data_IF_398913560910
#
_entry.id   IF_398913560910
#
_cell.length_a   1.000
_cell.length_b   1.000
_cell.length_c   1.000
_cell.angle_alpha   90.00
_cell.angle_beta   90.00
_cell.angle_gamma   90.00
#
_symmetry.space_group_name_H-M   'P 1'
#
loop_
_entity.id
_entity.type
_entity.pdbx_description
1 polymer ?
#
# COMPACT_ATOMS: atom_id res chain seq x y z
N UNK A 1 14.57 -41.05 42.07
CA UNK A 1 13.74 -42.14 42.38
C UNK A 1 13.07 -42.69 40.31
N UNK A 2 13.29 -43.18 40.36
CA UNK A 2 13.68 -43.61 38.66
C UNK A 2 11.78 -44.11 38.23
N UNK A 3 11.46 -43.64 37.37
CA UNK A 3 10.03 -45.02 36.53
C UNK A 3 10.85 -44.89 34.87
N UNK A 4 11.09 -45.44 34.50
CA UNK A 4 11.07 -45.67 33.13
C UNK A 4 9.98 -46.87 32.85
N UNK A 5 9.22 -47.14 31.85
CA UNK A 5 8.36 -48.13 31.35
C UNK A 5 7.78 -47.47 30.52
N UNK A 6 7.99 -47.55 28.72
CA UNK A 6 7.35 -48.95 28.28
C UNK A 6 7.90 -48.41 26.63
N UNK A 7 8.33 -49.55 26.45
CA UNK A 7 8.25 -49.56 24.97
C UNK A 7 7.64 -50.65 23.83
N UNK A 8 7.37 -51.00 22.81
CA UNK A 8 5.75 -51.44 22.58
C UNK A 8 5.53 -50.81 21.28
N UNK A 9 6.31 -50.82 20.20
CA UNK A 9 5.99 -50.58 18.53
C UNK A 9 4.88 -50.95 17.86
N UNK A 10 4.38 -49.90 17.31
CA UNK A 10 3.14 -50.54 15.96
C UNK A 10 3.13 -49.16 14.87
N UNK A 11 3.19 -49.83 13.56
CA UNK A 11 2.35 -48.92 12.49
C UNK A 11 3.40 -48.20 11.72
N UNK A 12 3.90 -48.32 10.79
CA UNK A 12 4.47 -48.06 9.20
C UNK A 12 3.14 -47.44 8.83
N UNK A 13 2.99 -46.39 8.68
CA UNK A 13 2.32 -45.40 7.82
C UNK A 13 2.54 -43.63 7.94
N UNK A 14 3.67 -43.63 8.36
CA UNK A 14 3.92 -41.76 7.90
C UNK A 14 4.28 -42.16 6.22
N UNK A 15 3.45 -41.25 5.57
CA UNK A 15 4.47 -40.74 4.26
C UNK A 15 5.59 -40.07 4.41
N UNK A 16 6.46 -40.61 3.36
CA UNK A 16 7.60 -39.78 3.67
C UNK A 16 7.86 -38.32 3.60
N UNK A 17 8.15 -37.78 4.68
CA UNK A 17 7.90 -36.35 4.55
C UNK A 17 8.61 -35.90 3.28
N UNK A 18 7.88 -35.03 2.49
CA UNK A 18 8.14 -34.25 1.69
C UNK A 18 9.16 -33.94 1.47
N UNK A 19 10.44 -34.19 0.95
CA UNK A 19 12.08 -33.27 0.94
C UNK A 19 11.67 -31.89 1.04
N UNK A 20 10.61 -31.03 0.49
CA UNK A 20 10.30 -29.86 0.76
C UNK A 20 10.05 -29.45 1.99
N UNK A 21 9.10 -30.28 3.11
CA UNK A 21 9.01 -30.26 4.37
C UNK A 21 10.52 -30.17 5.21
N UNK A 22 11.18 -30.75 5.06
CA UNK A 22 12.63 -30.38 5.61
C UNK A 22 13.37 -29.40 6.16
N UNK A 23 13.08 -28.50 4.60
CA UNK A 23 14.02 -27.29 4.41
C UNK A 23 12.85 -26.37 5.34
N UNK A 24 11.52 -26.32 5.61
CA UNK A 24 11.05 -25.64 6.83
C UNK A 24 11.53 -25.23 7.71
N UNK A 25 11.77 -24.42 7.82
CA UNK A 25 11.76 -23.87 9.78
C UNK A 25 10.59 -23.80 10.28
N UNK A 26 10.65 -24.79 11.61
CA UNK A 26 9.44 -24.95 12.18
C UNK A 26 9.08 -23.95 12.52
N UNK A 27 7.72 -23.28 12.39
CA UNK A 27 6.97 -22.25 13.04
C UNK A 27 7.34 -20.91 12.46
N UNK A 28 7.26 -20.76 11.01
CA UNK A 28 7.39 -19.72 9.76
C UNK A 28 6.05 -20.10 9.21
N UNK A 29 4.94 -18.97 9.47
CA UNK A 29 3.82 -19.09 8.94
C UNK A 29 3.90 -18.82 7.39
N UNK A 30 3.01 -19.66 6.56
CA UNK A 30 3.43 -19.58 5.28
C UNK A 30 1.82 -19.15 5.01
N UNK A 31 1.50 -18.48 3.27
CA UNK A 31 0.71 -17.88 2.66
C UNK A 31 -0.14 -19.19 2.35
N UNK A 32 -1.49 -19.12 2.74
CA UNK A 32 -2.48 -20.09 2.00
C UNK A 32 -2.33 -20.35 0.66
N UNK A 33 -2.76 -19.05 0.01
CA UNK A 33 -2.75 -19.06 -1.77
C UNK A 33 -1.65 -17.87 -2.04
N UNK A 34 -1.24 -18.21 -3.37
CA UNK A 34 -0.55 -17.39 -4.50
C UNK A 34 -1.63 -16.24 -5.01
N UNK A 35 -2.90 -16.02 -4.58
CA UNK A 35 -3.51 -14.94 -5.06
C UNK A 35 -3.37 -13.67 -3.79
N UNK A 36 -3.23 -14.60 -2.91
CA UNK A 36 -3.60 -13.37 -1.26
C UNK A 36 -2.03 -13.09 -1.01
N UNK A 37 -1.20 -13.76 -1.49
CA UNK A 37 -0.20 -12.93 -1.31
C UNK A 37 0.06 -11.65 -2.37
N UNK A 38 -0.28 -11.88 -3.99
CA UNK A 38 -0.49 -11.38 -5.14
C UNK A 38 -1.13 -9.98 -5.01
N UNK A 39 -2.31 -10.31 -3.96
CA UNK A 39 -3.47 -9.23 -3.95
C UNK A 39 -2.67 -8.43 -2.96
N UNK A 40 -2.06 -9.05 -1.85
CA UNK A 40 -1.20 -7.94 -0.72
C UNK A 40 -0.07 -7.16 -1.43
N UNK A 41 0.41 -7.74 -2.52
CA UNK A 41 1.76 -7.08 -2.70
C UNK A 41 1.09 -6.40 -3.98
N UNK A 42 0.09 -6.19 -4.97
CA UNK A 42 -0.62 -5.11 -5.61
C UNK A 42 -1.29 -3.93 -4.35
N UNK A 43 -1.65 -4.27 -3.16
CA UNK A 43 -2.66 -3.07 -2.40
C UNK A 43 -1.15 -2.67 -1.81
N UNK A 44 0.05 -3.05 -1.62
CA UNK A 44 1.15 -2.57 -1.21
C UNK A 44 1.66 -1.11 -2.38
N UNK A 45 1.33 -1.76 -3.84
CA UNK A 45 1.97 -0.87 -4.77
C UNK A 45 1.15 0.23 -5.41
N UNK A 46 0.11 -0.23 -5.21
CA UNK A 46 -1.04 0.92 -4.69
C UNK A 46 -1.33 2.37 -4.20
N UNK A 47 -1.00 3.17 -4.11
CA UNK A 47 -1.16 3.99 -2.78
C UNK A 47 -1.78 5.44 -3.38
N UNK A 48 -2.07 6.17 -2.22
CA UNK A 48 -2.84 7.48 -2.61
C UNK A 48 -2.22 8.19 -3.36
N UNK A 49 -0.82 8.21 -3.35
CA UNK A 49 0.19 8.83 -4.24
C UNK A 49 0.13 8.63 -5.75
N UNK A 50 -0.21 7.67 -5.91
CA UNK A 50 -0.52 7.87 -7.45
C UNK A 50 -1.61 8.29 -8.22
N UNK A 51 -2.79 8.19 -7.25
CA UNK A 51 -4.19 8.92 -7.52
C UNK A 51 -3.68 10.82 -7.70
N UNK A 52 -3.11 11.57 -6.97
CA UNK A 52 -2.64 12.57 -6.91
C UNK A 52 -1.38 13.03 -7.52
N UNK A 53 -0.50 12.72 -6.83
CA UNK A 53 0.77 13.28 -7.22
C UNK A 53 1.44 13.03 -8.39
N UNK A 54 0.99 11.58 -9.19
CA UNK A 54 1.51 11.11 -10.57
C UNK A 54 1.14 11.66 -11.65
N UNK A 55 -0.81 12.35 -11.33
CA UNK A 55 -1.28 13.16 -12.30
C UNK A 55 -0.77 14.48 -12.19
N UNK A 56 -0.34 15.27 -11.28
CA UNK A 56 0.48 16.37 -10.98
C UNK A 56 1.95 16.82 -11.36
N UNK A 57 2.32 15.44 -11.61
CA UNK A 57 3.90 15.46 -11.96
C UNK A 57 3.65 15.45 -13.39
N UNK A 58 3.39 14.65 -14.32
CA UNK A 58 2.89 14.53 -15.46
C UNK A 58 2.22 15.97 -16.04
N UNK A 59 1.37 16.47 -15.82
CA UNK A 59 1.25 18.11 -15.93
C UNK A 59 2.00 19.21 -15.53
N UNK A 60 2.66 18.54 -15.18
CA UNK A 60 3.85 19.89 -14.79
C UNK A 60 5.00 19.86 -15.69
N UNK A 61 4.98 18.72 -15.98
CA UNK A 61 6.61 18.18 -16.73
C UNK A 61 6.42 17.84 -18.72
N UNK A 62 5.53 18.53 -18.87
CA UNK A 62 5.12 18.21 -20.35
C UNK A 62 4.18 17.30 -20.42
N UNK A 63 3.03 16.87 -19.73
CA UNK A 63 1.63 16.05 -20.02
C UNK A 63 2.58 14.50 -20.25
N UNK A 64 2.11 14.16 -21.28
CA UNK A 64 1.69 12.85 -21.78
C UNK A 64 3.43 12.31 -22.25
N UNK A 65 4.17 13.83 -22.47
CA UNK A 65 5.70 13.58 -22.86
C UNK A 65 6.49 13.46 -21.56
N UNK A 66 5.52 13.24 -20.42
CA UNK A 66 6.67 12.88 -19.11
C UNK A 66 6.55 11.24 -18.59
N UNK A 67 5.65 10.45 -19.69
CA UNK A 67 5.50 8.48 -19.74
C UNK A 67 6.35 8.52 -20.33
N UNK A 68 7.51 8.54 -21.16
CA UNK A 68 8.56 8.40 -21.86
C UNK A 68 9.70 8.35 -20.87
N UNK A 69 10.18 9.30 -19.99
CA UNK A 69 11.33 9.07 -18.98
C UNK A 69 10.60 7.94 -18.17
N UNK A 70 9.13 8.50 -17.69
CA UNK A 70 8.52 7.63 -16.57
C UNK A 70 8.98 5.92 -16.69
N UNK A 71 8.35 5.76 -18.04
CA UNK A 71 8.37 4.29 -18.71
C UNK A 71 9.97 3.18 -18.22
N UNK A 72 10.84 4.42 -18.98
CA UNK A 72 12.04 3.78 -19.18
C UNK A 72 12.46 3.95 -17.56
N UNK A 73 12.64 4.51 -16.55
CA UNK A 73 13.27 4.82 -15.30
C UNK A 73 12.58 3.36 -14.93
N UNK A 74 11.05 3.22 -14.91
CA UNK A 74 10.73 1.92 -14.40
C UNK A 74 10.84 0.63 -14.87
N UNK A 75 11.68 0.54 -16.03
CA UNK A 75 11.89 -0.66 -16.45
C UNK A 75 13.06 -0.64 -16.35
N UNK A 76 14.38 0.03 -16.08
CA UNK A 76 15.71 0.08 -16.28
C UNK A 76 16.25 -0.11 -14.36
N UNK A 77 14.87 0.89 -13.67
CA UNK A 77 15.64 0.66 -12.13
C UNK A 77 14.11 0.02 -11.14
N UNK A 78 12.97 0.37 -11.88
CA UNK A 78 11.82 0.36 -10.72
C UNK A 78 11.49 -1.22 -10.98
N UNK A 79 11.67 -2.20 -11.68
CA UNK A 79 11.46 -3.69 -12.45
C UNK A 79 12.32 -4.22 -11.86
N UNK A 80 13.78 -4.01 -12.12
CA UNK A 80 14.85 -4.68 -11.60
C UNK A 80 15.04 -4.55 -9.88
N UNK A 81 15.21 -3.91 -9.35
CA UNK A 81 14.55 -3.47 -7.70
C UNK A 81 13.63 -4.02 -7.22
N UNK A 82 12.33 -4.25 -7.23
CA UNK A 82 11.52 -4.39 -7.45
C UNK A 82 11.91 -6.17 -6.97
N UNK A 83 12.30 -6.83 -8.19
CA UNK A 83 12.31 -8.46 -8.56
C UNK A 83 13.38 -8.63 -7.70
N UNK A 84 14.72 -7.68 -7.54
CA UNK A 84 15.55 -8.38 -6.35
C UNK A 84 15.08 -8.43 -5.11
N UNK A 85 14.08 -7.50 -4.38
CA UNK A 85 13.82 -7.32 -3.38
C UNK A 85 12.66 -8.66 -3.30
N UNK A 86 12.16 -8.98 -3.97
CA UNK A 86 10.84 -10.49 -3.72
C UNK A 86 12.01 -11.33 -4.27
N UNK A 87 12.63 -11.75 -4.49
CA UNK A 87 13.79 -12.86 -4.87
C UNK A 87 14.50 -12.99 -3.53
N UNK A 88 14.86 -12.07 -3.06
CA UNK A 88 16.18 -11.45 -1.72
C UNK A 88 14.81 -12.31 -0.15
N UNK A 89 13.55 -12.01 -0.08
CA UNK A 89 12.90 -12.26 0.26
C UNK A 89 11.95 -13.77 0.69
N UNK A 90 12.21 -14.34 -0.79
CA UNK A 90 12.13 -15.43 -0.64
C UNK A 90 12.67 -16.58 -0.96
N UNK A 91 14.10 -16.11 -1.02
CA UNK A 91 15.31 -16.74 -0.93
C UNK A 91 15.61 -16.96 0.90
N UNK A 92 15.92 -16.12 1.68
CA UNK A 92 16.46 -15.84 2.77
C UNK A 92 15.40 -16.10 3.99
N UNK A 93 14.05 -15.48 3.42
CA UNK A 93 12.66 -16.21 4.55
C UNK A 93 12.77 -15.54 5.59
N UNK A 94 13.55 -14.16 5.98
CA UNK A 94 13.91 -13.52 7.24
C UNK A 94 13.19 -12.24 7.06
N UNK A 95 13.22 -11.50 8.05
CA UNK A 95 12.95 -10.03 8.21
C UNK A 95 13.68 -8.98 7.42
N UNK A 96 13.98 -7.93 7.45
CA UNK A 96 15.17 -6.89 6.48
C UNK A 96 16.19 -6.70 7.44
N UNK A 97 15.99 -6.65 8.41
CA UNK A 97 16.99 -6.59 9.74
C UNK A 97 18.09 -7.50 9.25
N UNK A 98 17.31 -9.13 9.65
CA UNK A 98 18.26 -10.09 9.67
C UNK A 98 18.92 -10.79 8.40
N UNK A 99 17.73 -10.16 7.26
CA UNK A 99 18.71 -10.32 5.00
C UNK A 99 19.19 -9.77 5.34
N UNK A 100 19.75 -8.52 5.77
CA UNK A 100 20.57 -7.62 5.41
C UNK A 100 22.00 -8.15 6.49
N UNK A 101 21.79 -8.58 7.37
CA UNK A 101 23.07 -9.16 8.26
C UNK A 101 23.42 -10.45 7.35
N UNK A 102 22.48 -11.20 7.27
CA UNK A 102 23.40 -12.30 6.60
C UNK A 102 23.99 -12.54 5.05
N UNK A 103 23.68 -11.64 4.61
CA UNK A 103 24.18 -11.57 3.28
C UNK A 103 25.38 -10.51 3.40
N UNK A 104 25.29 -9.12 4.06
CA UNK A 104 26.72 -8.53 4.49
C UNK A 104 26.59 -7.91 5.74
N UNK A 105 27.17 -8.47 6.86
CA UNK A 105 27.07 -7.58 8.21
C UNK A 105 27.33 -6.22 8.31
N UNK A 106 28.22 -5.70 7.58
CA UNK A 106 28.23 -4.29 7.76
C UNK A 106 26.89 -3.87 6.99
N UNK A 107 26.22 -4.07 6.02
CA UNK A 107 25.10 -3.58 5.82
C UNK A 107 23.82 -3.44 6.46
N UNK A 108 24.21 -4.17 7.75
CA UNK A 108 22.80 -4.49 8.75
C UNK A 108 22.13 -2.92 9.11
N UNK A 109 22.52 -2.03 8.90
CA UNK A 109 21.96 -0.52 9.42
C UNK A 109 20.94 -0.15 8.20
N UNK A 110 21.11 -1.04 6.76
CA UNK A 110 19.82 -0.54 6.00
C UNK A 110 18.51 -1.07 6.22
N UNK A 111 18.35 -2.52 7.22
CA UNK A 111 17.56 -3.07 7.76
C UNK A 111 17.06 -2.33 8.50
N UNK A 112 17.66 -1.46 9.86
CA UNK A 112 17.23 -0.45 10.77
C UNK A 112 16.33 0.77 10.10
N UNK A 113 17.16 1.36 9.20
CA UNK A 113 16.92 2.31 8.31
C UNK A 113 15.33 2.35 8.12
N UNK A 114 15.11 1.25 7.14
CA UNK A 114 14.12 0.91 6.44
C UNK A 114 12.86 0.76 7.41
N UNK A 115 13.30 0.46 8.51
CA UNK A 115 12.08 -0.08 9.71
C UNK A 115 11.81 1.61 10.33
N UNK A 116 12.69 2.82 10.37
CA UNK A 116 12.91 3.93 10.61
C UNK A 116 12.08 4.73 10.00
N UNK A 117 12.18 4.49 8.40
CA UNK A 117 11.78 4.89 7.60
C UNK A 117 10.00 4.69 7.43
N UNK A 118 9.60 3.70 7.31
CA UNK A 118 8.59 3.42 7.75
C UNK A 118 7.54 3.33 8.79
N UNK A 119 8.40 3.62 9.77
CA UNK A 119 7.32 4.07 11.42
C UNK A 119 6.93 5.51 10.86
N UNK A 120 8.06 6.60 10.07
CA UNK A 120 7.93 7.88 9.95
C UNK A 120 6.70 8.54 9.39
N UNK A 121 6.74 7.36 8.02
CA UNK A 121 6.01 7.49 7.07
C UNK A 121 4.23 6.82 7.74
N UNK A 122 3.94 5.82 8.53
CA UNK A 122 2.69 5.56 8.92
C UNK A 122 2.54 6.58 9.70
N UNK A 123 2.67 7.22 10.47
CA UNK A 123 2.40 8.22 11.26
C UNK A 123 1.57 9.48 10.39
N UNK A 124 2.13 9.55 9.83
CA UNK A 124 1.26 10.58 8.34
C UNK A 124 0.23 9.96 7.59
N UNK A 125 0.42 8.99 7.37
CA UNK A 125 -0.16 8.35 6.71
C UNK A 125 -1.45 8.13 7.23
N UNK A 126 -1.59 7.99 8.47
CA UNK A 126 -2.70 7.07 9.44
C UNK A 126 -3.63 8.12 9.48
N UNK A 127 -2.79 9.46 9.59
CA UNK A 127 -3.96 10.91 9.84
C UNK A 127 -4.34 11.32 8.09
N UNK A 128 -4.10 11.34 7.26
CA UNK A 128 -4.58 11.28 5.64
C UNK A 128 -5.63 10.08 6.26
N UNK A 129 -5.72 8.95 6.02
CA UNK A 129 -6.74 7.83 6.28
C UNK A 129 -7.89 8.57 7.35
N UNK A 130 -7.64 9.07 8.73
CA UNK A 130 -8.36 9.61 9.29
C UNK A 130 -9.29 10.92 8.63
N UNK A 131 -8.40 11.58 8.41
CA UNK A 131 -9.44 12.63 7.35
C UNK A 131 -10.27 12.09 6.17
N UNK A 132 -9.89 10.97 5.34
CA UNK A 132 -10.44 10.21 4.34
C UNK A 132 -12.15 9.69 4.88
N UNK A 133 -11.58 9.27 6.32
CA UNK A 133 -12.93 8.36 6.76
C UNK A 133 -13.80 9.32 7.56
N UNK A 134 -12.98 10.48 8.10
CA UNK A 134 -14.09 12.28 8.40
C UNK A 134 -15.14 12.28 6.88
N UNK A 135 -14.49 12.56 5.80
CA UNK A 135 -15.02 12.83 4.99
C UNK A 135 -16.07 11.95 4.21
N UNK A 136 -15.81 10.80 4.42
CA UNK A 136 -16.35 9.27 3.75
C UNK A 136 -17.41 9.76 4.79
N UNK A 137 -17.41 9.79 5.84
CA UNK A 137 -18.89 8.95 7.08
C UNK A 137 -19.51 10.75 6.77
N UNK A 138 -18.95 11.66 6.71
CA UNK A 138 -19.29 13.33 6.52
C UNK A 138 -20.31 12.88 5.12
N UNK A 139 -20.20 12.27 4.45
CA UNK A 139 -20.89 12.13 2.82
C UNK A 139 -22.36 11.47 3.17
N UNK A 140 -22.45 10.98 4.13
CA UNK A 140 -23.75 10.17 4.59
C UNK A 140 -25.15 11.14 4.77
N UNK A 141 -24.57 12.48 4.49
CA UNK A 141 -26.12 13.47 5.05
C UNK A 141 -26.56 13.69 3.23
N UNK A 142 -27.47 14.49 3.37
CA UNK A 142 -28.31 14.77 2.16
C UNK A 142 -27.68 15.86 1.52
N UNK A 143 -27.74 16.68 2.37
CA UNK A 143 -26.68 18.40 1.71
C UNK A 143 -25.73 17.64 2.18
N UNK A 144 -24.83 18.02 1.04
CA UNK A 144 -23.13 18.05 1.74
C UNK A 144 -22.55 19.43 2.57
N UNK A 145 -21.55 19.04 3.66
CA UNK A 145 -21.62 20.11 4.45
C UNK A 145 -20.27 20.99 3.79
N UNK A 146 -19.57 21.03 2.88
CA UNK A 146 -18.79 21.41 2.05
C UNK A 146 -19.28 22.09 0.83
N UNK A 147 -20.23 22.03 0.94
CA UNK A 147 -21.51 22.63 -0.90
C UNK A 147 -22.39 24.25 0.04
N UNK A 148 -22.23 24.36 1.36
CA UNK A 148 -22.92 25.86 1.72
C UNK A 148 -22.42 26.09 2.64
N UNK A 149 -22.08 27.63 2.73
CA UNK A 149 -21.40 28.43 3.38
C UNK A 149 -22.48 28.81 5.23
N UNK A 150 -23.57 27.86 5.48
CA UNK A 150 -23.67 27.80 6.45
C UNK A 150 -23.91 26.77 7.61
N UNK A 151 -22.07 27.10 7.79
CA UNK A 151 -21.88 25.83 8.87
C UNK A 151 -20.81 26.65 10.17
N UNK A 152 -20.74 26.39 11.32
CA UNK A 152 -20.34 27.30 12.21
C UNK A 152 -18.90 27.32 11.91
N UNK A 153 -17.88 26.47 11.41
CA UNK A 153 -16.95 26.48 11.24
C UNK A 153 -16.42 27.29 9.54
N UNK A 154 -17.21 28.26 9.24
CA UNK A 154 -16.95 29.02 8.27
C UNK A 154 -16.98 30.53 8.63
N UNK A 155 -16.11 31.24 7.24
CA UNK A 155 -15.43 32.43 8.28
C UNK A 155 -16.49 33.36 6.94
N UNK A 156 -16.94 34.63 7.23
CA UNK A 156 -17.19 35.92 6.71
C UNK A 156 -17.13 35.65 4.97
N UNK A 157 -15.64 35.42 4.84
CA UNK A 157 -15.40 35.64 3.27
C UNK A 157 -15.91 33.98 2.84
N UNK A 158 -16.77 33.22 3.25
CA UNK A 158 -17.47 32.00 2.95
C UNK A 158 -18.07 32.34 1.41
N UNK A 159 -18.08 32.30 0.45
CA UNK A 159 -19.29 32.56 -0.82
C UNK A 159 -19.24 31.21 -1.38
N UNK A 160 -20.62 30.92 -0.87
CA UNK A 160 -21.58 29.90 -2.01
C UNK A 160 -21.04 29.71 -3.41
N UNK A 161 -20.83 28.74 -4.02
CA UNK A 161 -20.73 28.55 -5.56
C UNK A 161 -21.91 28.54 -5.88
N UNK A 162 -22.05 30.02 -6.98
CA UNK A 162 -23.54 30.67 -7.42
C UNK A 162 -23.49 29.38 -8.83
N UNK A 163 -24.21 28.41 -9.16
CA UNK A 163 -24.25 27.56 -10.40
C UNK A 163 -24.68 28.86 -11.58
N UNK A 164 -25.34 29.46 -11.46
CA UNK A 164 -25.92 30.61 -12.26
C UNK A 164 -24.37 30.88 -13.39
N UNK A 165 -23.37 31.32 -12.36
CA UNK A 165 -22.20 31.95 -13.54
C UNK A 165 -20.99 30.59 -14.02
N UNK A 166 -21.38 29.79 -13.73
CA UNK A 166 -20.62 28.16 -14.21
C UNK A 166 -20.82 27.91 -15.48
N UNK A 167 -22.48 28.52 -15.99
CA UNK A 167 -22.81 28.09 -17.53
C UNK A 167 -22.00 28.46 -18.54
N UNK A 168 -21.24 29.56 -18.39
CA UNK A 168 -20.40 30.49 -19.48
C UNK A 168 -19.11 29.34 -19.97
N UNK A 169 -18.67 28.67 -19.32
CA UNK A 169 -17.48 27.30 -19.36
C UNK A 169 -17.56 26.60 -20.21
N UNK A 170 -17.68 26.09 -21.51
CA UNK A 170 -18.37 25.13 -22.35
C UNK A 170 -17.52 23.52 -21.58
N UNK A 171 -15.83 23.99 -21.03
CA UNK A 171 -15.34 22.80 -20.27
C UNK A 171 -16.13 21.84 -19.24
N UNK A 172 -17.52 22.22 -18.54
CA UNK A 172 -17.59 21.51 -18.02
C UNK A 172 -19.14 21.28 -17.61
N UNK A 173 -19.69 20.96 -19.10
CA UNK A 173 -20.32 20.40 -19.26
C UNK A 173 -20.47 18.55 -18.76
N UNK A 174 -19.12 18.17 -19.26
CA UNK A 174 -18.76 16.88 -18.77
C UNK A 174 -18.83 16.42 -17.17
N UNK A 175 -18.77 17.57 -16.51
CA UNK A 175 -18.70 17.20 -15.16
C UNK A 175 -20.50 17.75 -14.07
N UNK A 176 -21.44 18.44 -14.69
CA UNK A 176 -21.88 18.72 -14.35
C UNK A 176 -23.41 17.82 -14.54
N UNK A 177 -23.52 16.77 -14.39
CA UNK A 177 -24.49 15.77 -14.58
C UNK A 177 -24.09 15.02 -13.36
N UNK A 178 -23.37 15.02 -12.56
CA UNK A 178 -23.39 14.17 -11.07
C UNK A 178 -23.27 15.07 -9.76
N UNK A 179 -22.87 16.36 -9.62
CA UNK A 179 -22.92 17.12 -8.62
C UNK A 179 -23.96 18.23 -8.52
N UNK A 180 -24.64 18.63 -8.96
CA UNK A 180 -25.47 19.35 -9.29
C UNK A 180 -27.30 19.16 -9.18
N UNK A 181 -27.15 17.75 -8.97
CA UNK A 181 -28.87 16.94 -8.68
C UNK A 181 -29.01 16.17 -7.62
N UNK A 182 -28.32 16.74 -6.75
CA UNK A 182 -28.72 16.53 -5.56
C UNK A 182 -28.80 17.50 -4.43
#
# INVERSE_FOLDING_TARGET
MATDDEDGGAGANTPPADPLERRRRPGREQWSNKTDFLMSVIGFAVDLANVWRFPYLCYKNGGGAFLIPYCTMLLVGGIPLFYMELALGQFYQTGAITCWGRLVPLFKGIGYSVVLIAFYVDFYYNVIIAWALRFFLASFTNILPWTTCDNDWNTDFCQPVNCFYFSKSIYVYLFKNSFCSF
#
